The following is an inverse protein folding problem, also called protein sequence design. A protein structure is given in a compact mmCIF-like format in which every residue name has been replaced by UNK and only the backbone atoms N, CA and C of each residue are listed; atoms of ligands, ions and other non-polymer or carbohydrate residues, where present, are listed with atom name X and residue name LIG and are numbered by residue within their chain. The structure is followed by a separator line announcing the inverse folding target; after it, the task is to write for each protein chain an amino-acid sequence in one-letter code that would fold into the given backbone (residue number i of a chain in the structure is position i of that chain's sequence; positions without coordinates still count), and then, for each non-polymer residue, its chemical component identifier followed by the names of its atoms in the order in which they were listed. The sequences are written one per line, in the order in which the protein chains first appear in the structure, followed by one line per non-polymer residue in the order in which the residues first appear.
data_IF_365848526614
#
_entry.id   IF_365848526614
#
_cell.length_a   1.000
_cell.length_b   1.000
_cell.length_c   1.000
_cell.angle_alpha   90.00
_cell.angle_beta   90.00
_cell.angle_gamma   90.00
#
_symmetry.space_group_name_H-M   'P 1'
#
loop_
_entity.id
_entity.type
_entity.pdbx_description
1 polymer ?
#
# COMPACT_ATOMS: atom_id res chain seq x y z
N UNK A 1 1.50 10.43 -8.05
CA UNK A 1 0.36 10.51 -6.61
C UNK A 1 1.42 10.92 -5.09
N UNK A 2 1.26 11.72 -4.41
CA UNK A 2 1.98 11.84 -2.84
C UNK A 2 2.94 10.73 -2.60
N UNK A 3 1.90 9.46 -2.54
CA UNK A 3 2.30 8.48 -2.18
C UNK A 3 3.13 7.11 -3.47
N UNK A 4 3.02 7.74 -4.85
CA UNK A 4 3.93 6.81 -5.89
C UNK A 4 2.82 5.39 -5.86
N UNK A 5 1.56 5.26 -5.53
CA UNK A 5 0.59 4.29 -5.68
C UNK A 5 -0.26 4.79 -7.01
N UNK A 6 -0.65 3.71 -7.51
CA UNK A 6 -1.10 3.02 -8.82
C UNK A 6 -2.84 2.69 -8.17
N UNK A 7 -3.99 2.75 -8.95
CA UNK A 7 -5.17 2.09 -8.13
C UNK A 7 -5.09 0.52 -8.89
N UNK A 8 -4.01 0.04 -9.67
CA UNK A 8 -4.04 -1.73 -9.67
C UNK A 8 -3.75 -1.72 -8.94
N UNK A 9 -4.21 -2.88 -8.40
CA UNK A 9 -4.07 -3.76 -7.12
C UNK A 9 -2.81 -4.73 -7.38
N UNK A 10 -2.86 -5.27 -8.15
CA UNK A 10 -1.93 -6.51 -8.98
C UNK A 10 -0.59 -6.25 -9.01
N UNK A 11 -0.56 -4.60 -9.04
CA UNK A 11 0.96 -4.53 -8.98
C UNK A 11 1.43 -4.01 -7.43
N UNK A 12 0.77 -4.81 -6.72
CA UNK A 12 1.69 -4.83 -5.16
C UNK A 12 1.36 -6.58 -4.48
N UNK A 13 2.80 -6.85 -4.50
CA UNK A 13 2.89 -8.27 -4.40
C UNK A 13 2.24 -8.73 -2.66
N UNK A 14 2.39 -7.62 -1.87
CA UNK A 14 1.41 -8.18 -0.56
C UNK A 14 0.39 -7.76 -0.35
N UNK A 15 -0.50 -7.41 -1.94
CA UNK A 15 -2.05 -7.50 -1.61
C UNK A 15 -2.36 -8.39 -2.63
N UNK A 16 -1.75 -8.50 -3.71
CA UNK A 16 -2.22 -9.63 -5.25
C UNK A 16 -2.33 -10.96 -4.51
N UNK A 17 -1.58 -11.76 -3.56
CA UNK A 17 -1.16 -13.00 -3.52
C UNK A 17 -2.50 -14.29 -2.72
N UNK A 18 -3.23 -13.44 -2.80
CA UNK A 18 -4.80 -13.73 -2.31
C UNK A 18 -5.80 -14.19 -3.29
N UNK A 19 -5.88 -13.56 -4.76
CA UNK A 19 -6.67 -14.24 -5.84
C UNK A 19 -7.38 -12.76 -6.00
N UNK A 20 -8.65 -12.72 -5.69
CA UNK A 20 -9.20 -11.84 -6.33
C UNK A 20 -9.47 -10.44 -5.35
N UNK A 21 -9.00 -9.35 -5.50
CA UNK A 21 -8.66 -8.21 -4.65
C UNK A 21 -10.38 -7.57 -4.32
N UNK A 22 -11.57 -8.02 -5.14
CA UNK A 22 -12.73 -7.07 -4.93
C UNK A 22 -13.85 -8.45 -3.94
N UNK A 23 -13.88 -8.05 -3.34
CA UNK A 23 -14.88 -9.01 -2.63
C UNK A 23 -16.42 -7.64 -2.73
N UNK A 24 -17.42 -8.95 -3.06
CA UNK A 24 -18.65 -8.49 -3.23
C UNK A 24 -19.39 -7.59 -1.99
N UNK A 25 -19.21 -8.05 -1.07
CA UNK A 25 -19.44 -7.80 0.50
C UNK A 25 -19.10 -6.53 0.90
N UNK A 26 -17.91 -6.49 0.35
CA UNK A 26 -16.84 -5.19 1.16
C UNK A 26 -16.90 -3.55 -0.02
N UNK A 27 -16.78 -2.68 0.81
CA UNK A 27 -16.58 -1.59 -0.06
C UNK A 27 -15.69 -0.93 0.61
N UNK A 28 -14.90 -1.28 0.28
CA UNK A 28 -12.70 -0.46 0.80
C UNK A 28 -13.37 1.10 0.81
N UNK A 29 -14.10 1.82 -0.26
CA UNK A 29 -14.14 3.27 -0.56
C UNK A 29 -14.98 4.11 0.82
N UNK A 30 -15.80 2.98 1.06
CA UNK A 30 -16.56 3.50 2.96
C UNK A 30 -16.23 3.41 3.78
N UNK A 31 -15.49 1.95 3.89
CA UNK A 31 -14.22 1.70 5.16
C UNK A 31 -13.19 2.78 5.40
N UNK A 32 -12.63 2.93 3.99
CA UNK A 32 -11.67 4.44 4.11
C UNK A 32 -11.82 5.27 4.90
N UNK A 33 -13.04 5.93 4.57
CA UNK A 33 -13.71 7.35 4.62
C UNK A 33 -14.05 6.89 6.37
N UNK A 34 -14.51 5.44 6.88
CA UNK A 34 -14.79 5.61 8.39
C UNK A 34 -13.62 5.41 9.44
N UNK A 35 -12.25 4.88 8.58
CA UNK A 35 -10.99 4.99 8.92
C UNK A 35 -10.56 6.22 8.80
N UNK A 36 -10.72 7.41 8.35
CA UNK A 36 -10.43 8.93 8.13
C UNK A 36 -11.38 9.10 9.25
N UNK A 37 -12.50 9.09 9.69
CA UNK A 37 -13.25 10.18 10.31
C UNK A 37 -12.71 9.66 12.04
N UNK A 38 -12.85 7.86 11.94
CA UNK A 38 -12.04 7.37 13.43
C UNK A 38 -10.36 8.28 13.91
N UNK A 39 -10.05 7.96 13.26
CA UNK A 39 -8.79 8.37 13.41
C UNK A 39 -8.55 10.35 13.60
N UNK A 40 -9.65 10.48 12.96
CA UNK A 40 -9.97 12.42 13.49
C UNK A 40 -10.34 12.17 14.85
N UNK A 41 -11.61 11.42 14.85
CA UNK A 41 -12.22 11.17 15.76
C UNK A 41 -11.29 10.92 17.40
N UNK A 42 -10.33 10.51 17.39
CA UNK A 42 -9.10 9.58 18.42
C UNK A 42 -8.16 10.61 18.27
N UNK A 43 -7.60 11.89 17.56
CA UNK A 43 -7.39 12.75 18.12
C UNK A 43 -6.00 13.07 17.31
N UNK A 44 -6.18 12.09 16.02
CA UNK A 44 -4.76 12.16 15.01
C UNK A 44 -4.86 13.84 14.33
N UNK A 45 -4.09 14.20 14.37
CA UNK A 45 -3.65 15.51 13.23
C UNK A 45 -3.48 15.16 11.97
N UNK A 46 -3.56 15.85 11.26
CA UNK A 46 -3.49 15.55 9.62
C UNK A 46 -2.44 15.10 9.01
N UNK A 47 -0.99 15.54 9.87
CA UNK A 47 0.46 15.68 9.46
C UNK A 47 0.57 13.67 9.39
N UNK A 48 -0.05 13.47 11.35
CA UNK A 48 0.08 12.26 11.43
C UNK A 48 -0.58 10.99 10.99
N UNK A 49 -1.81 11.51 10.09
CA UNK A 49 -2.51 10.42 9.48
C UNK A 49 -1.84 10.23 8.19
N UNK A 50 -1.47 11.51 7.42
CA UNK A 50 -0.47 11.27 6.58
C UNK A 50 0.79 10.62 6.38
N UNK A 51 1.47 10.61 7.80
CA UNK A 51 2.68 9.74 8.12
C UNK A 51 2.07 8.39 8.23
N UNK A 52 1.44 8.04 8.61
CA UNK A 52 0.31 7.10 9.00
C UNK A 52 0.51 5.93 7.28
N UNK A 53 -0.21 7.10 6.09
CA UNK A 53 -0.29 6.62 4.83
C UNK A 53 1.00 6.51 4.06
N UNK A 54 2.05 7.33 4.52
CA UNK A 54 3.20 7.29 3.78
C UNK A 54 4.18 5.48 4.68
N UNK A 55 3.73 5.43 5.71
CA UNK A 55 4.05 4.00 6.07
C UNK A 55 3.63 2.53 5.45
N UNK A 56 2.26 3.09 5.34
CA UNK A 56 1.57 1.75 4.30
C UNK A 56 1.78 2.09 3.01
N UNK A 57 1.79 3.27 2.21
CA UNK A 57 2.49 3.17 0.87
C UNK A 57 4.09 2.42 1.18
N UNK A 58 4.95 3.17 1.92
CA UNK A 58 6.10 2.47 2.12
C UNK A 58 6.29 0.83 2.43
N UNK A 59 5.39 -0.04 3.04
CA UNK A 59 5.17 -0.86 3.29
C UNK A 59 4.77 -1.94 1.89
N UNK A 60 4.03 -1.12 1.28
CA UNK A 60 3.06 -1.84 -0.50
C UNK A 60 4.46 -1.43 -1.15
N UNK A 61 5.33 -0.72 -1.17
CA UNK A 61 6.56 -1.00 -1.98
C UNK A 61 7.83 -1.90 -1.85
N UNK A 62 7.96 -1.92 -0.72
CA UNK A 62 9.10 -3.35 0.11
C UNK A 62 8.43 -4.50 -0.50
N UNK A 63 7.18 -4.66 -0.64
CA UNK A 63 7.26 -6.16 -0.83
C UNK A 63 7.27 -6.23 -2.69
N UNK A 64 7.31 -5.13 -3.13
CA UNK A 64 8.07 -5.42 -4.33
C UNK A 64 9.04 -5.62 -4.93
N UNK A 65 10.16 -5.39 -4.05
CA UNK A 65 11.56 -5.13 -4.41
C UNK A 65 11.58 -6.70 -4.64
N UNK A 66 12.08 -6.71 -5.55
CA UNK A 66 13.07 -8.28 -5.97
C UNK A 66 14.77 -8.35 -6.21
N UNK A 67 14.78 -9.45 -5.60
CA UNK A 67 16.34 -9.18 -5.49
C UNK A 67 16.58 -10.59 -6.29
N UNK A 68 17.43 -10.36 -6.95
CA UNK A 68 18.40 -10.95 -8.21
C UNK A 68 19.61 -11.52 -7.90
N UNK A 69 20.04 -12.29 -8.45
CA UNK A 69 21.50 -13.16 -8.30
C UNK A 69 21.57 -13.96 -7.26
N UNK A 70 22.40 -15.04 -7.90
CA UNK A 70 22.94 -16.57 -7.93
C UNK A 70 23.69 -16.46 -6.48
N UNK A 71 24.56 -15.67 -6.51
CA UNK A 71 25.88 -15.61 -5.47
C UNK A 71 25.88 -14.14 -4.28
N UNK A 72 25.37 -12.95 -5.19
CA UNK A 72 25.42 -11.81 -4.75
C UNK A 72 23.93 -11.06 -4.95
N UNK A 73 22.99 -10.91 -3.55
CA UNK A 73 21.79 -10.13 -3.80
C UNK A 73 21.77 -8.99 -4.47
N UNK A 74 22.05 -8.49 -5.58
CA UNK A 74 21.48 -7.54 -6.15
C UNK A 74 19.64 -7.03 -6.59
N UNK A 75 19.25 -5.70 -5.82
CA UNK A 75 17.64 -4.87 -6.47
C UNK A 75 17.96 -4.93 -8.01
N UNK A 76 16.44 -5.75 -8.23
CA UNK A 76 15.99 -5.35 -9.72
C UNK A 76 15.56 -4.34 -9.36
N UNK A 77 16.11 -3.43 -10.23
CA UNK A 77 15.78 -1.84 -10.25
C UNK A 77 14.29 -1.28 -11.25
N UNK A 78 13.64 -2.76 -11.65
CA UNK A 78 12.67 -2.71 -12.46
C UNK A 78 11.30 -1.45 -11.60
N UNK A 79 11.28 -0.49 -12.79
CA UNK A 79 10.51 0.54 -12.64
C UNK A 79 9.51 0.52 -11.61
N UNK A 80 9.28 1.13 -10.81
CA UNK A 80 8.26 1.09 -9.40
C UNK A 80 7.20 2.02 -10.26
N UNK A 81 6.02 0.93 -9.81
CA UNK A 81 4.65 1.35 -10.91
C UNK A 81 4.00 2.76 -10.39
#
# INVERSE_FOLDING_TARGET
SEFKLTREVNKYNFVNQGGDPKVASLNDKQDFRAVMEAMKATGFFQDEISTTWKIVASVLHLGNIEFVGEDQSEINNAEEP
#
